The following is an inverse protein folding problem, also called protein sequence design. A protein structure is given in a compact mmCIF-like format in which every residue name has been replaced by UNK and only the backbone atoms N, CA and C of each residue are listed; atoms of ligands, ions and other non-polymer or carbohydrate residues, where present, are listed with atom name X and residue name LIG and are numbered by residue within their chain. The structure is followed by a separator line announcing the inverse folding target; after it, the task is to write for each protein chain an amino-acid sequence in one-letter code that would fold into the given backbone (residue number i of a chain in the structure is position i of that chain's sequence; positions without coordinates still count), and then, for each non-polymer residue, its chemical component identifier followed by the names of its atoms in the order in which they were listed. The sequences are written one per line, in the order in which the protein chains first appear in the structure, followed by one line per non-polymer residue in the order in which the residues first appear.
data_IF_344104670929
#
_entry.id   IF_344104670929
#
_cell.length_a   1.000
_cell.length_b   1.000
_cell.length_c   1.000
_cell.angle_alpha   90.00
_cell.angle_beta   90.00
_cell.angle_gamma   90.00
#
_symmetry.space_group_name_H-M   'P 1'
#
loop_
_entity.id
_entity.type
_entity.pdbx_description
1 polymer ?
#
# COMPACT_ATOMS: atom_id res chain seq x y z
N UNK A 1 -6.62 26.20 4.34
CA UNK A 1 -6.06 25.52 3.12
C UNK A 1 -4.08 25.14 3.16
N UNK A 2 -3.34 25.66 3.66
CA UNK A 2 -2.12 25.29 2.97
C UNK A 2 -1.66 24.32 4.05
N UNK A 3 -2.45 24.07 5.08
CA UNK A 3 -1.87 23.07 5.83
C UNK A 3 -2.31 21.38 5.76
N UNK A 4 -3.72 21.68 5.28
CA UNK A 4 -3.76 20.30 4.46
C UNK A 4 -3.48 19.94 2.96
N UNK A 5 -3.04 20.90 2.40
CA UNK A 5 -2.24 20.72 1.13
C UNK A 5 -0.55 19.95 1.32
N UNK A 6 -0.09 20.67 2.27
CA UNK A 6 0.73 20.03 2.82
C UNK A 6 0.85 18.56 4.10
N UNK A 7 -0.20 18.58 3.91
CA UNK A 7 -0.26 17.27 4.83
C UNK A 7 -0.67 16.46 3.78
N UNK A 8 -1.52 16.50 2.46
CA UNK A 8 -1.86 15.51 1.24
C UNK A 8 -0.30 15.18 0.54
N UNK A 9 0.79 16.53 0.84
CA UNK A 9 2.36 16.20 0.00
C UNK A 9 2.68 14.79 0.25
N UNK A 10 2.32 14.26 2.02
CA UNK A 10 2.89 12.97 2.12
C UNK A 10 2.54 11.73 1.46
N UNK A 11 1.80 11.75 0.79
CA UNK A 11 0.68 10.60 0.11
C UNK A 11 1.45 10.41 -0.76
N UNK A 12 2.27 11.27 -2.00
CA UNK A 12 2.46 10.60 -2.72
C UNK A 12 4.69 10.07 -2.70
N UNK A 13 4.53 10.51 -1.55
CA UNK A 13 6.19 9.94 -1.03
C UNK A 13 5.59 8.38 -0.59
N UNK A 14 4.32 7.99 0.20
CA UNK A 14 3.95 6.82 0.52
C UNK A 14 3.77 5.70 -1.17
N UNK A 15 3.48 6.91 -1.79
CA UNK A 15 3.20 5.95 -3.35
C UNK A 15 4.45 5.79 -3.70
N UNK A 16 5.08 6.28 -3.56
CA UNK A 16 7.04 6.25 -4.52
C UNK A 16 7.56 5.40 -3.75
N UNK A 17 7.38 5.25 -2.56
CA UNK A 17 7.84 4.19 -1.54
C UNK A 17 7.42 2.86 -1.88
N UNK A 18 6.03 2.63 -1.95
CA UNK A 18 5.52 1.21 -2.00
C UNK A 18 5.86 0.98 -3.79
N UNK A 19 6.17 1.97 -4.79
CA UNK A 19 6.38 1.63 -6.42
C UNK A 19 8.11 1.09 -6.09
N UNK A 20 8.93 1.57 -5.46
CA UNK A 20 9.89 0.91 -5.32
C UNK A 20 9.98 -0.06 -4.64
N UNK A 21 9.12 -0.20 -3.55
CA UNK A 21 9.93 -1.51 -2.86
C UNK A 21 9.16 -2.86 -3.32
N UNK A 22 7.48 -2.41 -3.61
CA UNK A 22 6.48 -4.03 -3.37
C UNK A 22 6.48 -3.85 -5.56
N UNK A 23 6.49 -2.99 -5.90
CA UNK A 23 6.80 -3.06 -7.43
C UNK A 23 7.32 -2.89 -7.68
N UNK A 24 8.89 -3.26 -7.63
CA UNK A 24 10.43 -3.21 -7.97
C UNK A 24 10.65 -1.99 -8.96
N UNK A 25 9.86 -1.00 -9.03
CA UNK A 25 10.55 -0.31 -10.49
C UNK A 25 11.33 0.60 -10.28
N UNK A 26 12.64 0.17 -9.35
CA UNK A 26 14.37 0.58 -9.08
C UNK A 26 14.51 -0.23 -9.74
N UNK A 27 14.16 -1.81 -10.25
CA UNK A 27 14.92 -3.19 -10.43
C UNK A 27 14.30 -3.25 -12.30
N UNK A 28 13.65 -2.64 -12.85
CA UNK A 28 13.41 -3.42 -14.27
C UNK A 28 14.21 -4.13 -14.91
N UNK A 29 14.32 -5.05 -15.64
CA UNK A 29 15.43 -5.67 -15.70
C UNK A 29 15.17 -5.50 -17.90
N UNK A 30 14.68 -4.43 -18.26
CA UNK A 30 14.68 -3.75 -19.41
C UNK A 30 15.67 -3.02 -19.51
N UNK A 31 16.58 -3.68 -20.75
CA UNK A 31 17.71 -2.56 -21.50
C UNK A 31 17.11 -1.71 -22.20
N UNK A 32 16.62 -1.51 -22.73
CA UNK A 32 16.03 -0.63 -23.89
C UNK A 32 15.25 0.54 -23.04
N UNK A 33 15.52 1.58 -23.20
CA UNK A 33 14.70 3.02 -22.42
C UNK A 33 13.22 2.91 -22.59
N UNK A 34 13.07 3.14 -23.59
CA UNK A 34 11.21 3.12 -24.22
C UNK A 34 10.68 2.16 -23.82
N UNK A 35 11.14 0.16 -23.57
CA UNK A 35 10.24 -0.38 -23.02
C UNK A 35 10.35 -0.34 -21.53
N UNK A 36 11.01 0.13 -21.01
CA UNK A 36 11.12 0.31 -19.27
C UNK A 36 9.85 1.51 -19.04
N UNK A 37 10.21 2.53 -19.94
CA UNK A 37 9.30 3.87 -19.75
C UNK A 37 7.84 2.95 -20.11
N UNK A 38 7.49 1.70 -21.47
CA UNK A 38 5.98 1.39 -21.21
C UNK A 38 5.95 0.48 -20.05
N UNK A 39 6.66 -0.36 -19.47
CA UNK A 39 6.73 -1.09 -18.44
C UNK A 39 5.93 0.03 -17.32
N UNK A 40 6.75 1.11 -16.79
CA UNK A 40 6.40 1.72 -16.02
C UNK A 40 5.43 2.09 -15.59
N UNK A 41 4.72 2.98 -16.91
CA UNK A 41 3.39 3.09 -17.01
C UNK A 41 2.62 2.50 -17.62
N UNK A 42 2.66 1.40 -17.45
CA UNK A 42 1.74 0.02 -17.24
C UNK A 42 1.85 -0.16 -15.61
N UNK A 43 2.71 -0.42 -15.11
CA UNK A 43 2.71 -0.33 -13.52
C UNK A 43 2.15 0.43 -13.04
N UNK A 44 2.04 1.89 -13.13
CA UNK A 44 1.32 3.02 -12.86
C UNK A 44 -0.32 2.32 -12.75
N UNK A 45 -0.71 2.22 -13.84
CA UNK A 45 -1.90 1.50 -14.48
C UNK A 45 -2.47 0.51 -13.37
N UNK A 46 -2.05 -0.71 -12.85
CA UNK A 46 -2.30 -1.28 -12.11
C UNK A 46 -1.92 -0.97 -10.46
N UNK A 47 -1.53 -0.13 -10.49
CA UNK A 47 -0.70 0.53 -9.06
C UNK A 47 -2.01 1.18 -9.20
N UNK A 48 -2.69 2.42 -9.60
CA UNK A 48 -3.98 2.75 -9.52
C UNK A 48 -5.10 1.98 -9.50
N UNK A 49 -5.48 1.08 -10.73
CA UNK A 49 -6.46 0.10 -10.66
C UNK A 49 -6.40 -0.84 -8.69
N UNK A 50 -5.65 -1.27 -8.53
CA UNK A 50 -5.04 -1.61 -6.90
C UNK A 50 -5.91 -0.48 -6.01
N UNK A 51 -5.42 0.80 -6.22
CA UNK A 51 -6.28 1.64 -4.82
C UNK A 51 -7.38 1.86 -4.89
N UNK A 52 -8.15 1.59 -6.36
CA UNK A 52 -9.44 2.07 -6.69
C UNK A 52 -10.03 0.21 -6.13
N UNK A 53 -9.75 -0.29 -6.23
CA UNK A 53 -10.52 -2.18 -5.71
C UNK A 53 -10.45 -1.66 -4.04
N UNK A 54 -9.03 -1.29 -3.53
CA UNK A 54 -8.85 -0.45 -2.39
C UNK A 54 -9.92 0.40 -1.43
N UNK A 55 -10.02 1.24 -2.07
CA UNK A 55 -11.13 2.24 -2.04
C UNK A 55 -13.06 1.31 -2.33
N UNK A 56 -12.76 0.90 -2.53
CA UNK A 56 -14.26 0.10 -2.62
C UNK A 56 -14.30 -0.90 -1.49
N UNK A 57 -13.51 -1.20 -0.96
CA UNK A 57 -13.40 -2.37 0.30
C UNK A 57 -12.56 -1.30 1.91
N UNK A 58 -13.14 -0.15 1.94
CA UNK A 58 -12.34 0.65 2.70
C UNK A 58 -12.84 0.36 4.30
N UNK A 59 -14.07 -0.06 4.51
CA UNK A 59 -14.39 -0.57 5.65
C UNK A 59 -13.99 -1.91 6.28
N UNK A 60 -13.52 -2.62 5.06
CA UNK A 60 -12.78 -3.94 5.67
C UNK A 60 -11.21 -3.89 6.08
N UNK A 61 -10.56 -3.11 5.09
CA UNK A 61 -9.13 -2.55 5.13
C UNK A 61 -8.95 -2.08 6.75
N UNK A 62 -10.03 -1.13 7.06
CA UNK A 62 -9.64 -0.51 8.09
C UNK A 62 -9.92 -0.86 9.26
N UNK A 63 -10.53 -2.47 9.42
CA UNK A 63 -10.87 -3.20 10.18
C UNK A 63 -9.75 -4.21 10.49
N UNK A 64 -9.38 -4.50 9.10
CA UNK A 64 -7.64 -5.38 9.18
C UNK A 64 -6.65 -5.03 9.75
N UNK A 65 -6.70 -3.39 9.50
CA UNK A 65 -5.71 -2.91 10.16
C UNK A 65 -5.64 -2.16 11.66
N UNK A 66 -6.90 -1.73 12.11
CA UNK A 66 -7.27 -2.24 13.33
C UNK A 66 -7.10 -3.01 13.97
N UNK A 67 -7.31 -4.09 13.83
CA UNK A 67 -7.37 -5.47 14.53
C UNK A 67 -5.74 -6.12 14.26
N UNK A 68 -4.81 -6.05 13.25
CA UNK A 68 -4.19 -7.15 13.18
C UNK A 68 -2.72 -5.94 12.56
N UNK A 69 -2.54 -5.17 12.54
CA UNK A 69 -1.95 -4.10 12.08
C UNK A 69 -1.99 -2.31 13.03
N UNK A 70 -2.05 -2.50 14.58
CA UNK A 70 -1.90 -1.40 14.88
C UNK A 70 -1.16 -0.52 15.36
N UNK A 71 -1.66 0.68 15.16
CA UNK A 71 -0.48 2.02 15.29
C UNK A 71 -0.91 2.71 16.34
N UNK A 72 -0.12 3.20 17.36
CA UNK A 72 0.56 4.33 18.25
C UNK A 72 0.54 5.09 17.64
N UNK A 73 -0.08 6.62 17.41
CA UNK A 73 0.32 7.69 17.21
C UNK A 73 -0.94 8.58 15.97
N UNK A 74 -1.39 9.21 16.28
CA UNK A 74 -2.29 10.49 15.65
C UNK A 74 -2.49 10.42 14.31
N UNK A 75 -1.13 11.24 13.83
CA UNK A 75 -0.29 11.60 12.65
C UNK A 75 -0.29 10.25 11.86
N UNK A 76 -0.30 8.61 12.21
CA UNK A 76 -0.55 7.47 11.34
C UNK A 76 -1.82 6.68 11.48
N UNK A 77 -2.70 7.74 11.85
CA UNK A 77 -4.32 6.82 11.89
C UNK A 77 -5.14 7.57 10.65
N UNK A 78 -4.72 8.94 10.59
CA UNK A 78 -5.24 9.84 9.38
C UNK A 78 -4.19 9.77 8.01
N UNK A 79 -3.21 9.47 7.84
CA UNK A 79 -2.41 8.89 6.85
C UNK A 79 -3.11 8.21 6.05
N UNK A 80 -2.58 8.47 4.76
CA UNK A 80 -2.97 7.12 3.40
C UNK A 80 -2.37 6.01 3.64
N UNK A 81 -2.70 5.00 3.92
CA UNK A 81 -2.30 4.02 3.93
C UNK A 81 -1.84 3.00 3.32
N UNK A 82 -0.02 2.66 3.12
CA UNK A 82 0.71 1.78 2.46
C UNK A 82 0.26 0.77 2.22
N UNK A 83 -0.29 0.26 1.01
CA UNK A 83 -0.62 -1.07 0.55
C UNK A 83 0.09 -2.14 1.23
N UNK A 84 1.21 -2.28 1.53
CA UNK A 84 2.39 -2.90 2.26
C UNK A 84 1.93 -3.17 3.27
N UNK A 85 1.25 -2.58 4.43
CA UNK A 85 0.38 -2.65 5.61
C UNK A 85 -0.70 -3.60 5.65
N UNK A 86 -1.61 -3.84 4.63
CA UNK A 86 -2.45 -4.61 4.48
C UNK A 86 -1.94 -5.74 4.27
N UNK A 87 -1.57 -6.10 3.80
CA UNK A 87 -0.48 -7.49 3.70
C UNK A 87 0.13 -8.02 4.65
N UNK A 88 0.77 -6.73 5.70
CA UNK A 88 0.97 -7.73 6.92
C UNK A 88 0.21 -7.85 7.63
N UNK A 89 -0.92 -6.89 7.53
CA UNK A 89 -2.52 -7.20 8.43
C UNK A 89 -3.20 -8.49 7.75
N UNK A 90 -3.16 -8.91 6.65
CA UNK A 90 -3.26 -9.89 6.42
C UNK A 90 -2.91 -10.99 6.54
N UNK A 91 -1.08 -11.37 6.75
CA UNK A 91 -0.42 -12.16 7.29
C UNK A 91 -0.84 -12.53 8.31
N UNK A 92 -1.02 -11.71 9.86
CA UNK A 92 -1.36 -12.00 11.10
C UNK A 92 -2.40 -12.37 10.83
N UNK A 93 -3.52 -11.94 10.35
CA UNK A 93 -4.99 -12.63 10.45
C UNK A 93 -4.58 -13.99 9.68
N UNK A 94 -4.27 -14.61 8.71
CA UNK A 94 -4.54 -15.82 8.57
C UNK A 94 -3.62 -16.30 9.36
N UNK A 95 -2.26 -16.45 10.11
CA UNK A 95 -1.36 -16.73 10.35
C UNK A 95 -2.13 -16.94 12.00
N UNK A 96 -2.90 -16.57 12.52
CA UNK A 96 -3.88 -16.54 13.57
C UNK A 96 -5.32 -17.20 13.32
N UNK A 97 -5.58 -17.29 12.49
CA UNK A 97 -6.30 -18.60 11.99
C UNK A 97 -6.00 -19.86 12.19
N UNK A 98 -4.99 -19.94 11.21
CA UNK A 98 -4.24 -21.13 11.37
C UNK A 98 -3.60 -21.62 12.69
N UNK A 99 -3.12 -20.85 13.44
CA UNK A 99 -2.92 -21.48 14.70
C UNK A 99 -3.84 -21.72 15.47
N UNK A 100 -5.06 -20.77 15.59
CA UNK A 100 -6.33 -21.65 16.42
C UNK A 100 -6.64 -22.78 15.81
N UNK A 101 -6.24 -23.13 14.18
CA UNK A 101 -7.20 -24.57 14.01
C UNK A 101 -6.02 -26.09 13.95
N UNK A 102 -5.02 -25.52 14.74
CA UNK A 102 -3.80 -26.66 15.17
C UNK A 102 -3.78 -27.10 16.58
N UNK A 103 -4.99 -26.86 17.43
CA UNK A 103 -5.20 -26.74 18.64
C UNK A 103 -6.07 -28.15 18.67
#
# INVERSE_FOLDING_TARGET
EIVFSYMHRWEIEQSFRFGKSELAMESPRLWFWENRLKLLAIVALVYDFLLQLLRGWRSWVFLFLRNWCHRTGERYRSASIPLYRLRLAIHWCLFFALAQNSG
#
